data_IF_108326756358
#
_entry.id   IF_108326756358
#
_cell.length_a   1.000
_cell.length_b   1.000
_cell.length_c   1.000
_cell.angle_alpha   90.00
_cell.angle_beta   90.00
_cell.angle_gamma   90.00
#
_symmetry.space_group_name_H-M   'P 1'
#
loop_
_entity.id
_entity.type
_entity.pdbx_description
1 polymer ?
#
# COMPACT_ATOMS: atom_id res chain seq x y z
N UNK A 1 -24.39 -46.57 -16.41
CA UNK A 1 -24.77 -45.51 -15.83
C UNK A 1 -24.78 -45.06 -14.55
N UNK A 2 -24.33 -46.17 -13.45
CA UNK A 2 -24.39 -46.03 -11.96
C UNK A 2 -23.44 -45.40 -11.78
N UNK A 3 -22.18 -45.17 -12.67
CA UNK A 3 -20.69 -44.07 -11.99
C UNK A 3 -21.28 -42.63 -12.32
N UNK A 4 -21.75 -42.31 -13.35
CA UNK A 4 -22.14 -40.97 -13.46
C UNK A 4 -22.87 -39.91 -12.46
N UNK A 5 -23.58 -41.05 -11.70
CA UNK A 5 -25.06 -40.80 -10.86
C UNK A 5 -24.03 -40.31 -9.49
N UNK A 6 -22.73 -41.48 -9.57
CA UNK A 6 -21.78 -41.43 -8.28
C UNK A 6 -21.00 -40.13 -8.48
N UNK A 7 -20.29 -40.14 -9.76
CA UNK A 7 -19.49 -38.65 -9.76
C UNK A 7 -20.34 -37.37 -9.31
N UNK A 8 -21.56 -37.53 -9.87
CA UNK A 8 -22.47 -36.49 -9.78
C UNK A 8 -22.61 -35.77 -8.47
N UNK A 9 -23.18 -37.06 -7.52
CA UNK A 9 -23.40 -36.71 -6.29
C UNK A 9 -22.39 -36.47 -4.91
N UNK A 10 -21.12 -37.01 -5.83
CA UNK A 10 -19.83 -36.36 -5.17
C UNK A 10 -19.48 -34.93 -5.37
N UNK A 11 -19.83 -34.35 -6.84
CA UNK A 11 -19.20 -32.96 -7.17
C UNK A 11 -20.55 -32.45 -6.34
N UNK A 12 -21.53 -32.65 -6.23
CA UNK A 12 -22.84 -31.74 -5.64
C UNK A 12 -22.73 -31.37 -4.42
N UNK A 13 -22.22 -32.46 -3.37
CA UNK A 13 -21.62 -32.48 -1.88
C UNK A 13 -20.99 -31.42 -1.88
N UNK A 14 -19.63 -31.53 -2.38
CA UNK A 14 -18.52 -30.68 -2.75
C UNK A 14 -18.96 -28.83 -3.20
N UNK A 15 -19.54 -29.42 -4.36
CA UNK A 15 -19.92 -27.74 -4.29
C UNK A 15 -20.67 -26.96 -3.23
N UNK A 16 -21.90 -27.94 -3.01
CA UNK A 16 -22.27 -27.15 -1.64
C UNK A 16 -21.69 -27.07 -0.59
N UNK A 17 -20.48 -27.90 0.00
CA UNK A 17 -19.91 -27.40 0.38
C UNK A 17 -19.02 -25.93 0.27
N UNK A 18 -17.89 -25.94 -0.24
CA UNK A 18 -17.37 -24.71 -0.85
C UNK A 18 -18.19 -23.70 -1.25
N UNK A 19 -19.49 -23.22 -1.53
CA UNK A 19 -20.52 -22.30 -1.58
C UNK A 19 -21.06 -21.87 -0.49
N UNK A 20 -21.06 -22.49 0.54
CA UNK A 20 -22.02 -22.32 1.99
C UNK A 20 -20.59 -21.94 2.86
N UNK A 21 -19.35 -22.75 2.55
CA UNK A 21 -18.38 -22.03 3.85
C UNK A 21 -17.76 -20.87 3.56
N UNK A 22 -17.87 -20.25 4.09
CA UNK A 22 -17.24 -18.50 3.84
C UNK A 22 -16.13 -18.59 3.72
N UNK A 23 -15.35 -19.16 4.36
CA UNK A 23 -13.81 -19.05 4.20
C UNK A 23 -13.40 -19.56 2.74
N UNK A 24 -14.10 -20.89 2.23
CA UNK A 24 -13.76 -21.28 1.03
C UNK A 24 -14.61 -20.55 -0.02
N UNK A 25 -15.91 -19.85 -0.04
CA UNK A 25 -16.29 -18.91 -0.93
C UNK A 25 -15.52 -17.86 -1.40
N UNK A 26 -14.70 -17.37 -0.35
CA UNK A 26 -14.10 -16.01 -1.00
C UNK A 26 -12.95 -16.31 -1.14
N UNK A 27 -12.19 -17.49 -1.15
CA UNK A 27 -10.94 -18.20 -1.70
C UNK A 27 -11.27 -19.06 -3.11
N UNK A 28 -12.65 -19.24 -3.12
CA UNK A 28 -12.58 -19.99 -4.70
C UNK A 28 -12.81 -19.32 -5.84
N UNK A 29 -12.98 -17.45 -5.88
CA UNK A 29 -13.27 -17.03 -6.85
C UNK A 29 -12.06 -16.61 -7.97
N UNK A 30 -10.91 -16.88 -7.30
CA UNK A 30 -9.40 -16.68 -8.22
C UNK A 30 -9.39 -18.47 -8.74
N UNK A 31 -9.87 -19.41 -8.27
CA UNK A 31 -9.19 -20.70 -8.79
C UNK A 31 -10.22 -21.16 -10.08
N UNK A 32 -9.18 -21.70 -11.19
CA UNK A 32 -9.58 -21.91 -12.47
C UNK A 32 -11.18 -23.32 -11.78
N UNK A 33 -11.91 -23.16 -13.20
CA UNK A 33 -13.49 -23.76 -13.10
C UNK A 33 -12.77 -25.16 -13.13
N UNK A 34 -11.90 -26.25 -13.64
CA UNK A 34 -11.74 -27.26 -13.77
C UNK A 34 -10.59 -27.81 -12.42
N UNK A 35 -9.87 -26.65 -11.70
CA UNK A 35 -9.24 -26.95 -10.30
C UNK A 35 -10.60 -26.84 -9.32
N UNK A 36 -11.41 -25.96 -9.29
CA UNK A 36 -12.79 -25.75 -9.16
C UNK A 36 -13.75 -27.29 -8.74
N UNK A 37 -14.01 -28.00 -9.91
CA UNK A 37 -14.15 -29.04 -9.84
C UNK A 37 -13.66 -30.26 -8.90
N UNK A 38 -12.27 -29.98 -9.15
CA UNK A 38 -11.32 -31.43 -8.98
C UNK A 38 -11.54 -30.97 -7.69
N UNK A 39 -11.33 -29.90 -6.57
CA UNK A 39 -11.33 -29.48 -5.33
C UNK A 39 -12.84 -30.02 -4.69
N UNK A 40 -13.76 -29.91 -5.88
CA UNK A 40 -15.03 -30.42 -5.04
C UNK A 40 -15.12 -31.67 -4.92
N UNK A 41 -15.26 -32.14 -5.71
CA UNK A 41 -14.62 -33.40 -6.25
C UNK A 41 -13.81 -34.36 -5.05
N UNK A 42 -12.97 -33.63 -4.70
CA UNK A 42 -12.09 -34.44 -3.34
C UNK A 42 -13.08 -34.23 -2.27
N UNK A 43 -13.16 -32.88 -1.50
CA UNK A 43 -14.11 -32.84 -0.76
C UNK A 43 -15.83 -33.19 -0.63
N UNK A 44 -16.13 -33.61 -1.53
CA UNK A 44 -17.78 -34.46 -1.64
C UNK A 44 -17.05 -35.80 -1.68
N UNK A 45 -16.05 -36.43 -2.09
CA UNK A 45 -15.48 -37.87 -1.65
C UNK A 45 -15.47 -37.81 -0.21
N UNK A 46 -14.63 -37.61 0.68
CA UNK A 46 -14.16 -37.32 1.97
C UNK A 46 -16.13 -37.46 2.84
N UNK A 47 -16.95 -36.55 2.52
CA UNK A 47 -18.23 -36.45 2.87
C UNK A 47 -19.16 -37.82 2.65
N UNK A 48 -18.88 -38.27 1.33
CA UNK A 48 -19.65 -39.14 0.96
C UNK A 48 -19.22 -40.93 1.60
N UNK A 49 -17.82 -40.41 1.49
CA UNK A 49 -17.07 -41.56 2.28
C UNK A 49 -17.48 -41.60 3.82
N UNK A 50 -17.46 -40.80 4.61
CA UNK A 50 -17.96 -40.39 5.89
C UNK A 50 -19.64 -40.93 5.88
N UNK A 51 -20.44 -40.64 5.02
CA UNK A 51 -21.74 -40.96 4.97
C UNK A 51 -22.13 -42.27 4.72
N UNK A 52 -21.04 -43.23 3.69
CA UNK A 52 -20.94 -44.36 3.24
C UNK A 52 -20.57 -45.02 4.81
N UNK A 53 -20.08 -44.98 5.31
CA UNK A 53 -19.62 -45.50 6.32
C UNK A 53 -20.62 -45.37 7.77
N UNK A 54 -20.91 -44.33 7.79
CA UNK A 54 -22.56 -44.05 8.67
C UNK A 54 -23.49 -45.28 8.40
N UNK A 55 -23.61 -45.15 7.22
CA UNK A 55 -25.27 -45.53 6.18
C UNK A 55 -24.88 -47.59 6.62
N UNK A 56 -23.52 -47.61 6.08
CA UNK A 56 -23.13 -48.76 7.00
C UNK A 56 -23.42 -49.55 8.67
N UNK A 57 -22.61 -48.79 9.48
CA UNK A 57 -23.34 -48.87 10.84
C UNK A 57 -24.86 -48.80 11.13
N UNK A 58 -25.60 -48.51 10.57
CA UNK A 58 -27.07 -48.11 11.25
C UNK A 58 -27.57 -49.18 10.27
N UNK A 59 -27.15 -49.72 9.16
CA UNK A 59 -27.64 -50.58 8.42
C UNK A 59 -27.32 -52.11 9.41
N UNK A 60 -26.10 -52.03 10.12
CA UNK A 60 -25.32 -53.57 10.14
C UNK A 60 -26.04 -53.44 12.14
N UNK A 61 -26.20 -52.07 12.40
CA UNK A 61 -27.30 -52.21 13.88
C UNK A 61 -28.92 -52.56 13.49
N UNK A 62 -29.34 -52.13 12.95
CA UNK A 62 -30.96 -52.55 12.42
C UNK A 62 -31.23 -54.23 11.58
N UNK A 63 -29.70 -54.37 11.67
CA UNK A 63 -29.59 -56.08 11.48
C UNK A 63 -29.96 -56.27 10.00
N UNK A 64 -30.40 -55.14 8.82
CA UNK A 64 -30.73 -55.00 7.74
C UNK A 64 -29.48 -55.59 7.05
N UNK A 65 -28.07 -55.98 7.15
CA UNK A 65 -27.15 -56.42 6.44
C UNK A 65 -26.82 -57.74 7.59
N UNK A 66 -26.83 -59.01 7.33
CA UNK A 66 -26.87 -60.35 7.63
C UNK A 66 -25.77 -60.33 7.41
N UNK A 67 -24.41 -60.36 8.24
CA UNK A 67 -23.02 -61.06 8.04
C UNK A 67 -22.75 -62.24 8.75
N UNK A 68 -22.63 -63.27 7.48
CA UNK A 68 -22.27 -64.64 8.15
C UNK A 68 -21.04 -64.97 8.24
N UNK A 69 -20.49 -65.12 9.46
CA UNK A 69 -19.40 -65.95 9.70
C UNK A 69 -18.49 -66.86 9.11
N UNK A 70 -19.54 -67.94 8.35
CA UNK A 70 -18.67 -69.27 7.84
C UNK A 70 -18.89 -69.01 5.73
N UNK A 71 -19.19 -67.48 5.78
CA UNK A 71 -18.72 -67.78 4.25
C UNK A 71 -17.28 -66.22 3.98
N UNK A 72 -16.85 -65.95 2.98
CA UNK A 72 -16.12 -65.09 2.56
C UNK A 72 -16.85 -63.98 2.37
N UNK A 73 -15.54 -62.96 2.50
CA UNK A 73 -16.40 -61.29 2.50
C UNK A 73 -16.60 -61.52 1.24
N UNK A 74 -16.37 -61.67 0.30
CA UNK A 74 -16.66 -61.66 -1.28
C UNK A 74 -18.23 -62.01 -1.06
N UNK A 75 -18.13 -63.29 -0.86
CA UNK A 75 -19.87 -64.35 -0.65
C UNK A 75 -21.04 -63.38 -0.09
N UNK A 76 -20.32 -62.49 1.05
CA UNK A 76 -20.81 -61.81 1.63
C UNK A 76 -21.27 -60.69 1.29
N UNK A 77 -21.04 -60.22 0.23
CA UNK A 77 -21.34 -59.28 -0.99
C UNK A 77 -22.88 -59.25 -1.35
N UNK A 78 -23.04 -60.50 -1.88
CA UNK A 78 -24.35 -60.76 -2.23
C UNK A 78 -25.54 -60.32 -1.40
N UNK A 79 -25.59 -60.53 0.24
CA UNK A 79 -26.69 -60.59 0.64
C UNK A 79 -26.71 -59.05 0.81
N UNK A 80 -25.66 -58.42 0.54
CA UNK A 80 -26.22 -56.68 0.73
C UNK A 80 -26.92 -56.09 0.10
N UNK A 81 -28.03 -54.61 0.50
CA UNK A 81 -28.96 -54.19 0.04
C UNK A 81 -28.73 -53.84 -1.37
N UNK A 82 -29.59 -54.05 -2.00
CA UNK A 82 -29.47 -53.03 -3.68
C UNK A 82 -28.60 -51.86 -3.41
N UNK A 83 -27.41 -51.87 -4.21
CA UNK A 83 -26.43 -50.84 -4.15
C UNK A 83 -26.97 -49.54 -4.57
N UNK A 84 -28.19 -49.47 -5.32
CA UNK A 84 -28.56 -48.48 -4.80
C UNK A 84 -29.80 -47.36 -4.24
N UNK A 85 -30.02 -48.71 -2.94
CA UNK A 85 -30.66 -48.09 -2.08
C UNK A 85 -29.28 -47.42 -0.78
N UNK A 86 -28.12 -48.37 -0.48
CA UNK A 86 -26.98 -48.20 0.10
C UNK A 86 -26.51 -46.39 -0.85
N UNK A 87 -26.33 -46.22 -1.80
CA UNK A 87 -26.18 -45.06 -2.77
C UNK A 87 -26.98 -43.93 -2.06
N UNK A 88 -28.02 -43.84 -2.09
CA UNK A 88 -29.38 -42.79 -2.08
C UNK A 88 -28.70 -42.66 -0.66
N UNK A 89 -28.85 -43.74 0.53
CA UNK A 89 -29.15 -43.62 2.12
C UNK A 89 -27.31 -42.76 2.36
N UNK A 90 -26.52 -43.27 1.72
CA UNK A 90 -25.08 -42.48 1.75
C UNK A 90 -24.91 -41.32 1.38
N UNK A 91 -25.92 -40.71 0.29
CA UNK A 91 -25.78 -39.72 -0.32
C UNK A 91 -26.42 -38.40 0.97
N UNK A 92 -27.81 -39.05 1.12
CA UNK A 92 -28.69 -38.16 2.15
C UNK A 92 -27.73 -38.24 3.35
N UNK A 93 -27.09 -39.22 4.28
CA UNK A 93 -26.34 -39.00 5.68
C UNK A 93 -24.88 -37.77 4.88
N UNK A 94 -24.31 -38.06 4.00
CA UNK A 94 -23.04 -37.26 3.66
C UNK A 94 -23.90 -35.52 3.76
N UNK A 95 -25.02 -35.50 2.95
CA UNK A 95 -25.60 -33.98 2.57
C UNK A 95 -26.01 -33.81 4.01
N UNK A 96 -26.49 -34.16 4.77
CA UNK A 96 -26.33 -34.01 6.50
C UNK A 96 -25.50 -33.39 7.14
N UNK A 97 -24.39 -34.21 7.06
CA UNK A 97 -22.98 -34.07 7.76
C UNK A 97 -22.14 -32.62 6.82
N UNK A 98 -22.63 -33.28 5.70
CA UNK A 98 -21.75 -31.65 4.99
C UNK A 98 -22.33 -30.39 5.35
N UNK A 99 -23.76 -30.24 5.47
CA UNK A 99 -24.52 -29.17 6.18
C UNK A 99 -24.32 -28.75 7.38
N UNK A 100 -24.18 -29.75 8.27
CA UNK A 100 -23.74 -29.84 9.78
C UNK A 100 -22.28 -29.20 9.55
N UNK A 101 -21.76 -29.72 9.72
CA UNK A 101 -19.84 -29.48 9.18
C UNK A 101 -20.15 -28.04 9.12
N UNK A 102 -20.82 -27.35 7.65
CA UNK A 102 -20.67 -26.03 7.33
C UNK A 102 -21.61 -25.06 8.40
N UNK A 103 -22.31 -25.48 8.74
CA UNK A 103 -23.17 -24.67 9.84
C UNK A 103 -22.21 -24.63 11.22
N UNK A 104 -21.64 -25.96 11.91
CA UNK A 104 -21.05 -25.86 13.08
C UNK A 104 -19.04 -24.79 12.56
N UNK A 105 -18.97 -24.47 11.79
CA UNK A 105 -17.73 -24.11 10.79
C UNK A 105 -17.84 -22.86 11.31
N UNK A 106 -18.69 -22.33 10.47
CA UNK A 106 -19.55 -20.81 10.17
C UNK A 106 -19.77 -20.34 11.21
N UNK A 107 -19.91 -20.80 12.24
CA UNK A 107 -21.15 -20.83 14.16
C UNK A 107 -19.80 -20.54 14.86
N UNK A 108 -18.84 -21.45 14.76
CA UNK A 108 -17.39 -21.05 15.45
C UNK A 108 -16.81 -19.58 14.43
N UNK A 109 -16.55 -19.73 13.27
CA UNK A 109 -16.21 -18.47 12.99
C UNK A 109 -16.91 -17.59 13.10
N UNK A 110 -17.93 -17.24 13.19
CA UNK A 110 -19.27 -15.61 13.58
C UNK A 110 -19.18 -15.76 14.75
N UNK A 111 -18.48 -16.44 15.85
CA UNK A 111 -18.73 -16.55 17.01
C UNK A 111 -18.31 -15.12 18.10
N UNK A 112 -19.70 -14.23 18.48
CA UNK A 112 -18.93 -13.02 18.60
C UNK A 112 -19.18 -11.83 17.97
N UNK A 113 -19.45 -12.07 16.74
CA UNK A 113 -19.33 -11.40 15.33
C UNK A 113 -20.82 -10.88 15.12
N UNK A 114 -21.43 -9.75 14.87
CA UNK A 114 -22.81 -9.48 15.01
C UNK A 114 -22.64 -9.58 13.41
N UNK A 115 -23.66 -10.31 12.36
CA UNK A 115 -23.58 -10.59 10.97
C UNK A 115 -24.07 -9.18 10.24
N UNK A 116 -24.94 -8.87 10.55
CA UNK A 116 -25.44 -7.41 9.92
C UNK A 116 -24.95 -6.08 10.04
N UNK A 117 -24.19 -6.05 11.62
CA UNK A 117 -23.25 -4.86 11.61
C UNK A 117 -21.98 -4.67 11.53
N UNK A 118 -21.26 -5.91 11.81
CA UNK A 118 -19.61 -5.97 10.99
C UNK A 118 -19.47 -7.21 10.26
N UNK A 119 -20.07 -6.82 8.91
CA UNK A 119 -19.63 -7.66 7.19
C UNK A 119 -18.15 -7.31 7.19
N UNK A 120 -17.86 -6.61 7.07
CA UNK A 120 -16.25 -6.06 6.68
C UNK A 120 -15.70 -6.97 7.89
N UNK A 121 -15.40 -7.08 8.96
CA UNK A 121 -14.99 -8.19 9.89
C UNK A 121 -15.33 -9.54 9.21
N UNK A 122 -16.29 -9.98 9.06
CA UNK A 122 -16.34 -11.12 7.92
C UNK A 122 -15.48 -10.93 7.27
N UNK A 123 -15.27 -10.27 6.09
CA UNK A 123 -14.77 -10.02 4.98
C UNK A 123 -13.18 -10.08 5.29
N UNK A 124 -12.71 -9.53 6.36
CA UNK A 124 -11.03 -9.22 6.64
C UNK A 124 -10.33 -10.84 7.16
N UNK A 125 -11.42 -11.65 8.10
CA UNK A 125 -11.12 -12.69 8.36
C UNK A 125 -11.49 -13.89 7.13
N UNK A 126 -11.70 -13.67 6.07
CA UNK A 126 -12.66 -14.58 5.17
C UNK A 126 -11.68 -14.28 3.74
N UNK A 127 -11.10 -13.35 3.97
CA UNK A 127 -9.68 -12.63 2.50
C UNK A 127 -9.04 -13.18 2.82
N UNK A 128 -8.56 -14.23 1.86
CA UNK A 128 -7.43 -14.61 1.78
C UNK A 128 -6.07 -14.08 0.92
N UNK A 129 -6.30 -13.33 0.36
CA UNK A 129 -5.29 -12.90 -0.74
C UNK A 129 -5.41 -11.82 -0.25
N UNK A 130 -3.28 -11.08 0.19
CA UNK A 130 -3.12 -10.03 0.58
C UNK A 130 -3.36 -8.46 0.00
N UNK A 131 -3.58 -8.50 -1.63
CA UNK A 131 -4.90 -7.41 -2.05
C UNK A 131 -5.82 -7.10 -1.42
N UNK A 132 -6.53 -7.96 -1.25
CA UNK A 132 -8.21 -7.47 -0.93
C UNK A 132 -8.08 -7.41 0.36
N UNK A 133 -7.39 -8.21 1.54
CA UNK A 133 -7.12 -8.06 2.32
C UNK A 133 -6.50 -6.57 2.76
N UNK A 134 -5.93 -5.75 1.76
CA UNK A 134 -4.98 -4.62 1.85
C UNK A 134 -6.13 -3.45 1.31
N UNK A 135 -7.04 -3.64 0.31
CA UNK A 135 -8.18 -2.72 -0.10
C UNK A 135 -9.50 -3.17 0.94
N UNK A 136 -9.48 -4.09 2.22
CA UNK A 136 -10.76 -4.40 2.71
C UNK A 136 -10.07 -3.09 4.33
N UNK A 137 -8.95 -3.07 4.71
CA UNK A 137 -8.53 -2.45 5.35
C UNK A 137 -8.26 -1.09 4.77
N UNK A 138 -8.14 -0.65 3.67
CA UNK A 138 -8.31 0.57 3.02
C UNK A 138 -9.46 1.42 2.97
N UNK A 139 -10.68 0.52 2.88
CA UNK A 139 -12.22 0.81 2.99
C UNK A 139 -12.74 0.83 4.39
N UNK A 140 -12.05 0.11 5.16
CA UNK A 140 -13.29 -0.21 6.29
C UNK A 140 -12.47 0.10 8.00
N UNK A 141 -11.29 0.52 7.96
CA UNK A 141 -10.79 0.67 9.27
C UNK A 141 -11.40 1.77 9.87
N UNK A 142 -11.03 1.71 11.12
CA UNK A 142 -12.44 2.68 11.99
C UNK A 142 -11.05 4.04 11.39
N UNK A 143 -12.03 5.04 11.68
CA UNK A 143 -11.47 6.70 11.52
C UNK A 143 -10.32 7.09 12.63
N UNK A 144 -10.16 6.91 13.21
CA UNK A 144 -8.95 6.74 14.31
C UNK A 144 -7.45 6.65 13.71
N UNK A 145 -7.50 5.92 12.30
CA UNK A 145 -6.65 4.99 12.03
C UNK A 145 -6.62 5.28 10.28
N UNK A 146 -7.38 6.83 10.11
CA UNK A 146 -6.97 7.48 8.94
C UNK A 146 -5.71 7.33 8.23
N UNK A 147 -4.94 7.22 8.90
CA UNK A 147 -3.27 6.83 8.47
C UNK A 147 -3.03 5.40 7.79
N UNK A 148 -3.44 4.57 8.60
CA UNK A 148 -3.80 3.16 8.20
C UNK A 148 -4.24 2.75 7.30
N UNK A 149 -5.78 3.77 6.24
CA UNK A 149 -6.31 3.49 5.73
C UNK A 149 -5.71 3.98 3.88
N UNK A 150 -4.46 4.89 4.06
CA UNK A 150 -3.81 5.05 2.87
C UNK A 150 -2.98 3.73 1.83
N UNK A 151 -3.55 4.08 0.95
CA UNK A 151 -2.63 3.22 0.40
C UNK A 151 -2.37 3.16 -1.36
N UNK A 152 -0.96 2.91 -2.05
CA UNK A 152 -0.83 3.21 -2.90
C UNK A 152 -0.91 2.29 -3.95
N UNK A 153 -1.43 1.80 -5.20
CA UNK A 153 -1.64 1.01 -6.14
C UNK A 153 -1.08 1.72 -7.32
N UNK A 154 -0.18 1.27 -7.72
CA UNK A 154 0.48 1.05 -8.97
C UNK A 154 -0.62 0.15 -10.24
N UNK A 155 -0.65 0.06 -11.46
CA UNK A 155 -1.63 0.22 -12.51
C UNK A 155 -0.36 -0.54 -13.61
N UNK A 156 -1.21 -1.49 -14.54
CA UNK A 156 -0.58 -2.06 -15.55
C UNK A 156 -0.14 -1.12 -16.51
N UNK A 157 -0.66 0.19 -16.72
CA UNK A 157 -0.69 1.34 -17.58
C UNK A 157 0.61 2.04 -16.62
N UNK A 158 1.23 1.67 -15.85
CA UNK A 158 2.30 2.46 -15.07
C UNK A 158 1.90 3.83 -14.27
N UNK A 159 0.42 3.79 -14.31
CA UNK A 159 -0.33 4.79 -13.47
C UNK A 159 -0.03 4.56 -11.77
N UNK A 160 -0.14 5.35 -11.02
CA UNK A 160 0.20 5.26 -9.91
C UNK A 160 -0.79 6.29 -9.19
N UNK A 161 -1.63 5.51 -8.03
CA UNK A 161 -2.82 6.39 -7.33
C UNK A 161 -2.19 5.70 -5.65
N UNK A 162 -2.26 7.04 -5.28
CA UNK A 162 -2.49 7.00 -3.64
C UNK A 162 -3.52 7.73 -3.49
N UNK A 163 -4.22 7.45 -1.87
CA UNK A 163 -5.05 7.45 -1.57
C UNK A 163 -6.02 6.19 -0.68
N UNK A 164 -6.99 6.39 -0.53
CA UNK A 164 -8.50 5.33 -0.01
C UNK A 164 -9.44 4.64 -0.71
N UNK A 165 -9.51 3.39 -0.59
CA UNK A 165 -10.77 2.85 -1.39
C UNK A 165 -12.40 3.55 -0.59
N UNK A 166 -12.78 3.52 -1.28
CA UNK A 166 -14.42 3.96 -0.75
C UNK A 166 -15.22 2.77 0.08
N UNK A 167 -15.77 2.86 1.09
CA UNK A 167 -16.46 1.79 1.51
C UNK A 167 -17.59 1.26 1.29
N UNK A 168 -17.66 0.60 0.11
CA UNK A 168 -18.57 -0.18 0.01
C UNK A 168 -18.73 -1.46 0.36
N UNK A 169 -19.68 -1.79 1.02
CA UNK A 169 -20.37 -2.61 2.00
C UNK A 169 -20.23 -4.17 0.76
N UNK A 170 -20.56 -3.96 -0.37
CA UNK A 170 -20.86 -4.78 -1.51
C UNK A 170 -19.07 -5.54 -2.32
N UNK A 171 -18.61 -4.64 -1.99
CA UNK A 171 -17.06 -5.02 -2.91
C UNK A 171 -16.48 -5.69 -3.25
N UNK A 172 -16.78 -6.40 -1.82
CA UNK A 172 -15.88 -8.26 -2.34
C UNK A 172 -17.08 -9.21 -2.91
N UNK A 173 -18.48 -9.50 -2.67
CA UNK A 173 -19.49 -9.34 -2.94
C UNK A 173 -19.67 -9.69 -4.63
N UNK A 174 -19.20 -8.62 -5.16
CA UNK A 174 -19.06 -7.90 -6.72
C UNK A 174 -17.59 -8.70 -7.26
N UNK A 175 -16.99 -8.68 -6.56
CA UNK A 175 -15.36 -9.61 -6.86
C UNK A 175 -16.36 -10.85 -6.59
N UNK A 176 -16.18 -11.60 -6.01
CA UNK A 176 -16.88 -12.71 -5.98
C UNK A 176 -17.57 -13.22 -7.34
N UNK A 177 -18.84 -12.47 -7.75
CA UNK A 177 -19.43 -12.64 -8.98
C UNK A 177 -18.63 -12.01 -10.58
N UNK A 178 -16.94 -12.38 -10.36
CA UNK A 178 -16.79 -11.88 -11.36
C UNK A 178 -16.14 -10.52 -11.86
N UNK A 179 -16.74 -9.60 -11.21
CA UNK A 179 -16.81 -7.77 -11.40
C UNK A 179 -15.78 -7.36 -10.07
N UNK A 180 -14.66 -6.74 -11.22
CA UNK A 180 -13.52 -6.43 -10.60
C UNK A 180 -13.29 -4.98 -10.57
N UNK A 181 -14.10 -3.69 -10.44
CA UNK A 181 -14.29 -2.66 -10.39
C UNK A 181 -14.65 -2.36 -9.03
N UNK A 182 -14.25 -1.17 -8.65
CA UNK A 182 -14.26 -0.69 -7.48
C UNK A 182 -13.72 0.81 -7.33
N UNK A 183 -14.31 1.40 -6.71
CA UNK A 183 -14.24 3.61 -6.46
C UNK A 183 -12.99 3.16 -5.62
N UNK A 184 -12.10 4.08 -5.71
CA UNK A 184 -10.93 4.84 -5.53
C UNK A 184 -10.96 6.81 -4.93
N UNK A 185 -10.73 6.77 -4.08
CA UNK A 185 -10.77 8.37 -3.85
C UNK A 185 -9.14 8.20 -3.75
N UNK A 186 -8.59 9.10 -4.65
CA UNK A 186 -7.07 9.35 -4.92
C UNK A 186 -6.86 10.70 -3.89
N UNK A 187 -6.02 10.59 -3.61
CA UNK A 187 -5.21 11.56 -2.28
C UNK A 187 -4.04 12.29 -3.32
N UNK A 188 -3.45 11.44 -4.50
CA UNK A 188 -2.66 11.83 -5.62
C UNK A 188 -2.61 10.85 -6.32
N UNK A 189 -2.12 11.48 -7.77
CA UNK A 189 -1.99 10.25 -8.82
C UNK A 189 -0.62 10.66 -9.97
N UNK A 190 0.27 9.70 -10.38
CA UNK A 190 1.12 10.50 -11.01
C UNK A 190 1.46 9.04 -11.70
N UNK A 191 2.95 8.64 -11.97
CA UNK A 191 2.86 7.51 -12.69
C UNK A 191 4.76 6.88 -12.54
N UNK A 192 4.66 5.86 -12.70
CA UNK A 192 6.04 5.33 -12.86
C UNK A 192 6.83 5.35 -14.04
N UNK A 193 7.71 5.52 -13.70
CA UNK A 193 9.24 6.38 -15.29
C UNK A 193 9.55 4.86 -15.62
N UNK A 194 9.79 4.70 -17.08
CA UNK A 194 9.66 3.34 -17.77
C UNK A 194 11.14 2.66 -16.96
N UNK A 195 12.10 3.45 -17.15
CA UNK A 195 13.56 2.91 -16.84
C UNK A 195 13.96 3.05 -15.44
N UNK A 196 13.71 3.62 -15.01
CA UNK A 196 14.12 4.11 -12.91
C UNK A 196 13.24 3.74 -12.13
N UNK A 197 11.68 3.32 -12.78
CA UNK A 197 10.64 2.92 -11.79
C UNK A 197 10.30 3.84 -10.62
N UNK A 198 11.22 4.77 -10.81
CA UNK A 198 10.64 6.03 -9.85
C UNK A 198 9.22 6.54 -9.60
N UNK A 199 8.63 6.77 -8.75
CA UNK A 199 7.56 7.76 -8.78
C UNK A 199 7.57 8.76 -9.16
N UNK A 200 6.82 9.39 -9.84
CA UNK A 200 6.46 10.95 -10.28
C UNK A 200 4.91 11.28 -9.87
N UNK A 201 4.98 12.23 -8.94
CA UNK A 201 3.34 12.20 -8.70
C UNK A 201 3.29 13.81 -9.70
N UNK A 202 2.45 13.89 -10.44
CA UNK A 202 1.92 14.40 -11.34
C UNK A 202 0.65 15.38 -10.62
N UNK A 203 -0.53 15.25 -9.97
CA UNK A 203 -1.38 15.53 -9.57
C UNK A 203 -1.91 15.55 -8.12
N UNK A 204 -2.10 16.35 -7.34
CA UNK A 204 -2.44 16.63 -6.12
C UNK A 204 -3.68 17.23 -5.98
N UNK A 205 -4.23 16.07 -5.17
CA UNK A 205 -6.37 16.50 -5.28
C UNK A 205 -6.40 16.82 -3.99
N UNK A 206 -5.60 17.03 -3.12
CA UNK A 206 -5.81 17.86 -2.15
C UNK A 206 -5.89 19.59 -1.80
N UNK A 207 -5.17 20.01 -3.10
CA UNK A 207 -4.79 21.57 -2.91
C UNK A 207 -5.57 21.97 -3.38
N UNK A 208 -6.78 21.51 -3.98
CA UNK A 208 -8.65 21.98 -3.65
C UNK A 208 -9.54 21.82 -2.62
N UNK A 209 -8.72 22.93 -1.64
CA UNK A 209 -9.40 23.13 -0.11
C UNK A 209 -10.66 23.52 0.03
N UNK A 210 -11.44 23.12 -1.32
CA UNK A 210 -13.00 23.24 -1.01
C UNK A 210 -13.45 21.64 -1.04
N UNK A 211 -13.51 21.08 0.18
CA UNK A 211 -14.53 20.54 0.90
C UNK A 211 -14.96 19.62 0.41
N UNK A 212 -14.78 18.22 0.07
CA UNK A 212 -15.09 16.89 0.31
C UNK A 212 -13.73 16.21 0.27
N UNK A 213 -13.00 15.29 0.68
CA UNK A 213 -11.86 13.91 0.45
C UNK A 213 -12.64 13.09 -0.65
N UNK A 214 -13.81 13.12 -0.46
CA UNK A 214 -14.67 12.02 -1.46
C UNK A 214 -15.03 12.65 -2.73
N UNK A 215 -14.27 14.27 -3.25
CA UNK A 215 -14.89 14.95 -4.51
C UNK A 215 -14.31 14.15 -5.58
N UNK A 216 -13.46 13.64 -5.63
CA UNK A 216 -12.67 13.38 -6.47
C UNK A 216 -12.60 11.81 -6.21
N UNK A 217 -13.17 10.81 -7.30
CA UNK A 217 -13.58 9.26 -7.77
C UNK A 217 -13.21 8.93 -8.99
N UNK A 218 -12.32 8.11 -8.83
CA UNK A 218 -11.73 6.83 -9.55
C UNK A 218 -12.42 5.56 -9.34
N UNK A 219 -12.88 4.94 -10.89
CA UNK A 219 -13.07 3.69 -11.29
C UNK A 219 -11.90 2.78 -11.52
N UNK A 220 -11.18 2.23 -10.34
CA UNK A 220 -10.54 1.60 -11.07
C UNK A 220 -10.67 -0.25 -11.13
N UNK A 221 -9.88 -0.93 -11.58
CA UNK A 221 -9.66 -2.52 -12.17
C UNK A 221 -8.91 -2.92 -10.96
N UNK A 222 -9.23 -4.15 -10.28
CA UNK A 222 -8.44 -5.01 -9.42
C UNK A 222 -7.26 -5.63 -10.55
N UNK A 223 -7.87 -6.55 -11.55
CA UNK A 223 -6.92 -6.95 -12.54
C UNK A 223 -6.00 -6.40 -12.66
N UNK A 224 -5.98 -4.49 -13.01
CA UNK A 224 -5.16 -3.65 -13.66
C UNK A 224 -3.50 -3.66 -12.58
N UNK A 225 -4.17 -4.09 -11.17
CA UNK A 225 -3.27 -3.35 -9.88
C UNK A 225 -1.77 -4.61 -10.48
N UNK A 226 -0.46 -3.83 -10.47
CA UNK A 226 0.22 -4.58 -10.53
C UNK A 226 1.25 -4.81 -8.96
N UNK A 227 0.83 -4.28 -8.63
CA UNK A 227 1.64 -3.84 -6.93
C UNK A 227 0.43 -2.85 -5.89
N UNK A 228 0.46 -3.22 -5.01
CA UNK A 228 -0.01 -2.43 -4.10
C UNK A 228 0.53 -2.41 -2.53
N UNK A 229 0.57 -1.55 -1.97
CA UNK A 229 1.20 -1.07 -0.85
C UNK A 229 0.29 -0.29 0.27
N UNK A 230 0.64 -0.47 1.58
CA UNK A 230 0.08 0.31 2.45
C UNK A 230 1.54 1.99 2.70
N UNK A 231 1.17 2.96 2.29
CA UNK A 231 1.52 4.28 2.38
C UNK A 231 1.76 4.61 4.09
N UNK A 232 3.13 5.19 4.19
CA UNK A 232 3.27 5.44 5.42
C UNK A 232 3.26 7.58 5.14
N UNK A 233 2.52 8.30 4.97
CA UNK A 233 2.12 9.72 4.69
C UNK A 233 3.50 10.20 5.29
N UNK A 234 4.11 10.20 5.92
CA UNK A 234 5.42 11.43 6.26
C UNK A 234 6.55 10.62 5.35
N UNK A 235 6.62 9.59 5.04
CA UNK A 235 7.64 9.25 4.02
C UNK A 235 7.56 9.73 2.73
N UNK A 236 6.16 9.70 2.67
CA UNK A 236 5.42 10.22 0.83
C UNK A 236 6.05 11.54 1.18
N UNK A 237 5.46 12.61 2.04
CA UNK A 237 5.80 13.96 2.22
C UNK A 237 7.56 14.19 2.28
N UNK A 238 8.01 14.12 2.82
CA UNK A 238 9.75 13.84 2.99
C UNK A 238 10.10 13.81 0.92
N UNK A 239 9.63 12.63 0.88
CA UNK A 239 9.92 12.32 -1.08
C UNK A 239 9.39 13.62 -2.14
N UNK A 240 8.52 13.92 -1.65
CA UNK A 240 7.81 15.00 -2.32
C UNK A 240 8.35 16.51 -2.26
N UNK A 241 8.41 16.69 -0.87
CA UNK A 241 9.57 18.07 -0.69
C UNK A 241 11.31 17.76 -1.08
N UNK A 242 11.53 16.75 -1.15
CA UNK A 242 13.17 16.55 -1.86
C UNK A 242 12.93 17.09 -3.02
N UNK A 243 12.08 16.81 -4.04
CA UNK A 243 11.62 16.64 -5.63
C UNK A 243 11.28 18.17 -5.81
N UNK A 244 10.71 18.65 -4.91
CA UNK A 244 10.32 20.09 -4.55
C UNK A 244 11.79 21.23 -4.69
N UNK A 245 12.44 20.65 -4.12
CA UNK A 245 13.47 21.20 -3.19
C UNK A 245 14.64 20.95 -4.77
N UNK A 246 14.70 20.17 -4.72
CA UNK A 246 15.73 19.49 -6.34
C UNK A 246 15.49 20.46 -7.33
N UNK A 247 14.27 20.16 -7.94
CA UNK A 247 13.55 21.19 -8.94
C UNK A 247 13.70 22.47 -8.71
N UNK A 248 13.61 23.15 -7.48
CA UNK A 248 14.11 25.26 -7.53
C UNK A 248 15.99 25.09 -7.21
N UNK A 249 16.83 23.78 -7.31
CA UNK A 249 18.22 23.73 -6.74
C UNK A 249 18.46 23.97 -8.51
N UNK A 250 17.83 23.06 -9.57
CA UNK A 250 18.32 23.25 -10.41
C UNK A 250 17.72 24.18 -11.14
N UNK A 251 16.29 25.05 -10.77
CA UNK A 251 15.93 26.08 -11.57
C UNK A 251 17.10 27.52 -11.25
N UNK A 252 17.69 27.89 -9.93
CA UNK A 252 18.87 28.57 -9.37
C UNK A 252 20.07 28.42 -10.52
N UNK A 253 20.40 26.70 -10.52
CA UNK A 253 21.67 26.53 -10.97
C UNK A 253 21.41 27.00 -12.78
N UNK A 254 20.68 26.81 -13.51
CA UNK A 254 20.33 26.79 -14.78
C UNK A 254 19.93 28.43 -15.31
N UNK A 255 19.57 28.89 -14.28
CA UNK A 255 19.46 30.27 -14.17
C UNK A 255 20.73 31.37 -14.00
N UNK A 256 21.79 30.79 -13.55
CA UNK A 256 23.24 30.84 -12.75
C UNK A 256 22.95 32.21 -11.61
N UNK A 257 21.67 32.25 -10.96
CA UNK A 257 21.26 33.53 -9.70
C UNK A 257 22.51 33.00 -8.61
N UNK A 258 22.51 34.26 -7.87
CA UNK A 258 23.49 34.01 -6.95
C UNK A 258 22.79 33.53 -5.79
N UNK A 259 23.78 32.78 -5.20
CA UNK A 259 23.14 32.18 -3.97
C UNK A 259 24.09 32.14 -2.69
N UNK A 260 23.35 32.00 -1.41
CA UNK A 260 24.34 32.10 -0.43
C UNK A 260 23.60 31.09 0.47
N UNK A 261 25.04 30.64 0.82
CA UNK A 261 24.74 29.25 1.62
C UNK A 261 25.37 29.37 3.36
N UNK A 262 24.25 29.22 4.22
CA UNK A 262 24.84 29.58 5.40
C UNK A 262 24.96 28.05 6.05
N UNK A 263 26.36 27.85 6.65
CA UNK A 263 27.11 26.45 7.37
C UNK A 263 26.79 26.47 8.73
N UNK A 264 26.32 24.97 9.45
CA UNK A 264 26.12 25.42 10.86
C UNK A 264 27.70 25.69 11.48
N UNK A 265 28.68 25.19 10.88
CA UNK A 265 30.06 26.51 11.26
C UNK A 265 30.33 27.71 11.48
N UNK A 266 28.91 28.55 10.99
CA UNK A 266 28.48 30.10 10.96
C UNK A 266 29.71 30.13 9.68
N UNK A 267 30.17 29.70 8.97
CA UNK A 267 30.70 30.20 7.96
C UNK A 267 29.22 30.64 6.53
N UNK A 268 29.44 31.50 6.05
CA UNK A 268 28.49 32.18 5.04
C UNK A 268 29.49 31.91 3.42
N UNK A 269 28.91 31.11 2.34
CA UNK A 269 29.64 31.44 1.13
C UNK A 269 28.39 32.12 0.46
N UNK A 270 28.65 33.02 -0.76
CA UNK A 270 28.12 33.63 -1.26
C UNK A 270 28.96 33.29 -2.61
N UNK A 271 27.78 32.59 -3.59
CA UNK A 271 28.27 32.79 -5.20
C UNK A 271 27.65 32.29 -6.20
N UNK A 272 27.90 31.42 -7.10
CA UNK A 272 27.02 30.76 -8.32
C UNK A 272 27.17 29.17 -8.28
N UNK A 273 25.78 28.59 -8.16
CA UNK A 273 26.20 27.59 -8.27
C UNK A 273 26.72 26.64 -9.18
N UNK A 274 28.19 25.64 -9.43
CA UNK A 274 29.05 25.01 -10.36
C UNK A 274 27.71 24.42 -11.29
N UNK A 275 27.92 24.07 -12.36
CA UNK A 275 27.55 23.60 -13.50
C UNK A 275 27.34 21.79 -13.24
N UNK A 276 28.10 21.41 -12.63
CA UNK A 276 28.16 20.22 -11.90
C UNK A 276 26.68 19.49 -11.75
N UNK A 277 25.16 20.16 -11.33
CA UNK A 277 24.10 19.61 -11.12
C UNK A 277 23.59 19.00 -12.03
N UNK A 278 24.12 19.15 -13.46
CA UNK A 278 23.30 18.16 -14.32
C UNK A 278 24.08 16.66 -14.18
N UNK A 279 24.36 16.61 -13.33
CA UNK A 279 25.27 14.93 -13.57
C UNK A 279 24.16 14.04 -12.07
N UNK A 280 23.31 14.59 -11.39
CA UNK A 280 23.02 14.42 -10.21
C UNK A 280 21.34 13.82 -10.72
N UNK A 281 21.19 12.69 -10.98
CA UNK A 281 19.89 12.06 -10.97
C UNK A 281 18.87 12.37 -9.83
N UNK A 282 19.87 11.95 -8.53
CA UNK A 282 18.83 11.95 -7.15
C UNK A 282 19.56 12.21 -5.90
N UNK A 283 18.72 12.98 -4.65
CA UNK A 283 19.30 13.90 -3.74
C UNK A 283 20.10 13.14 -3.06
N UNK A 284 20.11 11.88 -2.78
CA UNK A 284 21.30 10.91 -2.41
C UNK A 284 23.03 10.57 -3.29
N UNK A 285 22.61 11.14 -4.39
CA UNK A 285 24.12 11.20 -4.51
C UNK A 285 24.45 12.69 -4.60
N UNK A 286 23.95 13.72 -4.21
CA UNK A 286 24.55 14.90 -3.90
C UNK A 286 24.75 15.14 -2.57
N UNK A 287 25.75 14.23 -2.36
CA UNK A 287 26.57 14.82 -0.59
C UNK A 287 27.01 16.11 -0.88
N UNK A 288 27.57 16.53 -1.17
CA UNK A 288 28.03 17.58 -1.70
C UNK A 288 27.33 19.40 -2.72
N UNK A 289 27.75 20.32 -2.30
CA UNK A 289 27.37 21.32 -3.80
C UNK A 289 28.42 21.99 -3.98
N UNK A 290 28.82 22.47 -5.10
CA UNK A 290 29.90 23.06 -6.00
C UNK A 290 29.35 24.41 -6.12
N UNK A 291 30.06 25.27 -5.24
CA UNK A 291 29.83 26.70 -5.28
C UNK A 291 30.80 27.41 -6.04
N UNK A 292 30.79 28.17 -7.08
CA UNK A 292 32.05 29.21 -7.93
C UNK A 292 31.52 30.44 -6.60
N UNK A 293 32.70 30.49 -6.26
CA UNK A 293 32.75 31.36 -4.59
C UNK A 293 32.65 32.58 -5.33
N UNK A 294 32.02 34.06 -4.84
CA UNK A 294 32.74 35.38 -5.24
C UNK A 294 32.70 35.99 -3.83
N UNK A 295 32.06 35.94 -2.55
CA UNK A 295 32.48 36.24 -0.97
C UNK A 295 32.77 34.84 -0.15
N UNK A 296 32.96 34.97 1.29
CA UNK A 296 33.27 34.35 1.98
C UNK A 296 32.90 35.44 3.25
N UNK A 297 32.18 35.06 4.35
CA UNK A 297 31.72 35.63 5.75
C UNK A 297 31.55 35.01 6.53
N UNK A 298 32.39 35.06 7.70
CA UNK A 298 31.74 34.83 9.34
C UNK A 298 31.36 35.56 10.04
N UNK A 299 30.79 34.47 10.46
CA UNK A 299 29.35 35.91 11.16
C UNK A 299 29.44 34.79 12.24
N UNK A 300 29.18 35.78 13.72
CA UNK A 300 28.60 35.41 15.32
C UNK A 300 27.40 36.03 15.52
N UNK A 301 26.95 34.58 16.23
CA UNK A 301 25.16 34.91 16.31
C UNK A 301 25.10 35.92 17.41
N UNK A 302 25.63 36.35 18.09
CA UNK A 302 25.23 37.02 19.10
C UNK A 302 25.22 38.42 18.85
N UNK A 303 25.55 39.09 17.68
CA UNK A 303 25.53 40.58 17.69
C UNK A 303 25.18 40.84 15.71
N UNK A 304 24.75 39.94 15.40
CA UNK A 304 24.48 40.25 13.75
C UNK A 304 25.73 41.05 13.24
N UNK A 305 26.96 40.44 13.58
CA UNK A 305 28.15 40.85 12.93
C UNK A 305 29.41 39.99 12.02
N UNK A 306 29.15 40.54 11.28
CA UNK A 306 30.50 40.30 10.29
C UNK A 306 31.46 40.62 10.43
N UNK A 307 32.39 39.27 11.23
CA UNK A 307 33.98 39.55 11.81
C UNK A 307 35.11 39.15 10.71
N UNK A 308 34.74 38.45 9.90
CA UNK A 308 35.96 38.18 8.60
C UNK A 308 35.25 38.54 6.93
N UNK A 309 35.44 39.28 6.37
CA UNK A 309 34.73 39.13 4.92
C UNK A 309 35.98 38.93 3.88
N UNK A 310 35.82 37.95 3.03
CA UNK A 310 36.84 37.85 2.17
C UNK A 310 35.91 37.85 0.72
N UNK A 311 36.66 38.77 -0.32
CA UNK A 311 36.08 39.13 -2.09
C UNK A 311 37.18 38.18 -2.30
N UNK A 312 36.28 37.11 -3.54
CA UNK A 312 37.40 36.36 -4.35
C UNK A 312 36.78 36.91 -5.68
N UNK A 313 36.11 37.88 -5.76
CA UNK A 313 35.45 38.47 -7.15
C UNK A 313 37.25 38.12 -8.43
N UNK A 314 38.08 38.50 -8.07
CA UNK A 314 38.96 39.04 -8.82
C UNK A 314 39.83 37.49 -9.00
N UNK A 315 39.80 36.59 -8.20
CA UNK A 315 40.31 35.38 -8.28
C UNK A 315 39.76 34.40 -9.28
N UNK A 316 40.46 33.99 -10.11
CA UNK A 316 39.58 32.91 -10.87
C UNK A 316 39.46 31.98 -10.24
N UNK A 317 38.24 31.00 -10.80
CA UNK A 317 38.24 29.98 -11.06
C UNK A 317 38.41 29.11 -9.44
N UNK A 318 37.42 30.02 -8.31
CA UNK A 318 37.31 29.90 -7.19
C UNK A 318 36.28 28.69 -6.37
N UNK A 319 36.48 27.52 -7.00
CA UNK A 319 35.30 26.47 -6.27
C UNK A 319 35.49 26.22 -4.66
N UNK A 320 34.12 25.97 -4.36
CA UNK A 320 33.82 25.51 -2.77
C UNK A 320 33.11 24.29 -2.88
N UNK A 321 33.58 22.78 -2.80
CA UNK A 321 32.74 22.31 -2.18
C UNK A 321 32.11 21.95 -1.09
N UNK A 322 30.53 22.06 -0.77
CA UNK A 322 29.90 21.95 1.00
C UNK A 322 29.15 20.87 0.97
N UNK A 323 29.40 20.06 1.79
CA UNK A 323 28.56 19.04 2.37
C UNK A 323 27.41 19.66 2.84
N UNK A 324 26.15 18.92 2.18
CA UNK A 324 24.92 19.51 2.64
C UNK A 324 24.34 18.91 4.28
N UNK A 325 25.22 18.08 4.68
CA UNK A 325 25.30 17.91 5.94
C UNK A 325 25.58 19.01 6.93
N UNK A 326 26.04 19.96 6.83
CA UNK A 326 26.67 20.88 6.86
C UNK A 326 25.77 22.73 7.00
N UNK A 327 25.35 22.22 5.83
CA UNK A 327 24.05 23.55 5.20
C UNK A 327 23.40 23.59 6.85
N UNK A 328 23.05 24.80 7.38
CA UNK A 328 22.13 25.30 7.70
C UNK A 328 20.81 25.56 6.53
N UNK A 329 21.06 26.63 5.68
CA UNK A 329 20.31 27.41 4.79
C UNK A 329 20.76 27.58 3.75
N UNK A 330 19.79 27.70 2.71
CA UNK A 330 20.62 28.42 1.67
C UNK A 330 19.56 29.16 0.55
N UNK A 331 19.96 30.14 0.59
CA UNK A 331 19.40 31.63 -0.04
C UNK A 331 20.04 31.56 -1.75
N UNK A 332 19.05 32.58 -2.61
CA UNK A 332 18.99 32.41 -3.40
C UNK A 332 18.39 33.87 -3.84
N UNK A 333 18.53 34.76 -4.75
CA UNK A 333 18.18 36.19 -5.48
C UNK A 333 17.59 35.95 -6.72
N UNK A 334 16.25 36.50 -7.30
CA UNK A 334 15.71 36.61 -8.10
C UNK A 334 15.53 37.60 -9.43
N UNK A 335 16.76 38.84 -8.88
CA UNK A 335 17.28 39.81 -9.40
C UNK A 335 18.32 40.05 -8.81
N UNK A 336 19.47 39.77 -9.61
CA UNK A 336 20.89 40.29 -9.81
C UNK A 336 20.90 41.15 -10.38
N UNK A 337 20.44 42.60 -9.23
CA UNK A 337 20.76 44.05 -9.51
C UNK A 337 22.06 44.62 -10.25
N UNK A 338 22.53 45.72 -10.98
CA UNK A 338 24.01 45.56 -11.53
C UNK A 338 24.58 45.94 -10.35
N UNK A 339 25.14 45.49 -9.34
CA UNK A 339 25.71 45.67 -8.27
C UNK A 339 26.59 44.43 -8.04
N UNK A 340 26.18 43.37 -8.63
CA UNK A 340 26.98 42.15 -8.82
C UNK A 340 27.95 42.48 -10.36
N UNK A 341 27.48 43.29 -11.18
CA UNK A 341 28.09 43.66 -12.62
C UNK A 341 29.08 44.81 -12.24
N UNK A 342 28.75 45.64 -11.67
CA UNK A 342 29.54 47.12 -11.20
C UNK A 342 30.66 46.42 -10.00
N UNK A 343 32.12 46.38 -10.34
CA UNK A 343 33.11 46.58 -9.61
C UNK A 343 33.46 46.86 -8.36
N UNK A 344 31.81 47.76 -7.73
CA UNK A 344 32.01 48.23 -6.56
C UNK A 344 32.06 47.04 -5.37
N UNK A 345 32.80 47.33 -4.05
CA UNK A 345 32.82 46.54 -2.87
C UNK A 345 31.39 46.95 -2.15
N UNK A 346 30.66 45.69 -1.66
CA UNK A 346 29.18 45.71 -1.16
C UNK A 346 29.75 45.50 0.15
N UNK A 347 28.86 46.15 1.16
CA UNK A 347 29.51 46.17 2.49
C UNK A 347 28.91 45.03 2.91
N UNK A 348 29.33 44.05 4.18
CA UNK A 348 28.76 42.43 4.05
C UNK A 348 27.50 42.45 4.79
N UNK A 349 26.98 43.07 5.62
CA UNK A 349 25.66 43.51 6.03
C UNK A 349 24.63 43.91 4.95
N UNK A 350 25.14 44.58 3.93
CA UNK A 350 24.16 45.01 2.79
C UNK A 350 23.63 43.23 2.06
N UNK A 351 24.85 42.58 1.83
CA UNK A 351 24.75 41.18 1.28
C UNK A 351 23.69 40.47 1.96
N UNK A 352 23.62 40.18 3.12
CA UNK A 352 23.03 39.12 4.11
C UNK A 352 21.23 39.80 3.51
N UNK A 353 20.80 41.44 3.55
CA UNK A 353 20.12 41.69 2.94
C UNK A 353 19.11 41.66 1.76
N UNK A 354 20.37 40.92 0.39
CA UNK A 354 19.89 41.40 -1.14
C UNK A 354 19.61 39.44 -0.98
N UNK A 355 19.48 38.38 -0.01
CA UNK A 355 18.74 37.43 -0.66
C UNK A 355 17.21 37.09 -0.01
N UNK A 356 16.44 37.39 -1.11
CA UNK A 356 15.11 37.07 -0.54
C UNK A 356 14.19 35.88 -0.57
N UNK A 357 15.06 34.63 -1.10
CA UNK A 357 14.29 33.71 -1.08
C UNK A 357 14.91 32.42 -0.60
N UNK A 358 14.30 31.35 0.41
CA UNK A 358 14.42 30.80 1.08
C UNK A 358 14.81 29.44 0.47
N UNK A 359 15.87 28.32 0.14
CA UNK A 359 15.66 27.49 -0.32
C UNK A 359 15.83 25.70 0.45
N UNK A 360 16.26 25.95 1.88
CA UNK A 360 16.56 24.96 2.46
C UNK A 360 16.23 25.64 3.90
N UNK A 361 14.80 24.95 4.76
CA UNK A 361 15.13 25.68 6.08
C UNK A 361 15.23 24.50 7.23
N UNK A 362 15.89 24.23 8.22
CA UNK A 362 16.89 23.14 8.83
C UNK A 362 15.67 23.22 10.30
N UNK A 363 15.29 24.29 10.11
CA UNK A 363 14.66 24.34 11.71
C UNK A 363 13.22 24.15 12.14
N UNK A 364 12.38 23.63 10.81
CA UNK A 364 10.90 23.37 10.60
C UNK A 364 10.76 21.38 11.31
N UNK A 365 11.81 20.49 11.16
CA UNK A 365 11.96 19.43 11.09
C UNK A 365 12.37 18.99 12.59
N UNK A 366 13.04 19.64 13.55
CA UNK A 366 12.67 19.36 14.54
C UNK A 366 12.04 19.78 15.51
N UNK A 367 10.78 20.50 15.51
CA UNK A 367 10.40 21.69 16.12
C UNK A 367 8.58 19.95 16.60
N UNK A 368 8.38 19.23 15.48
CA UNK A 368 7.54 18.46 15.50
C UNK A 368 7.87 17.32 16.70
N UNK A 369 8.79 16.91 16.95
CA UNK A 369 9.09 16.26 17.90
C UNK A 369 8.98 15.88 19.85
N UNK A 370 8.91 16.85 19.84
CA UNK A 370 9.10 17.08 21.41
C UNK A 370 7.71 17.53 21.89
N UNK A 371 6.90 17.92 21.58
CA UNK A 371 5.45 18.85 22.50
C UNK A 371 4.61 17.76 22.85
N UNK A 372 4.78 16.73 23.38
CA UNK A 372 3.56 15.80 24.01
C UNK A 372 3.61 16.17 25.64
N UNK A 373 2.50 16.89 25.68
CA UNK A 373 2.43 16.95 27.09
C UNK A 373 2.18 15.91 28.04
N UNK A 374 2.98 15.59 29.35
CA UNK A 374 2.82 14.67 30.03
C UNK A 374 1.83 15.26 30.94
N UNK A 375 1.07 14.63 30.94
CA UNK A 375 -0.13 15.30 32.13
C UNK A 375 0.23 13.78 33.17
N UNK A 376 0.23 14.77 34.08
CA UNK A 376 0.53 14.34 35.85
C UNK A 376 -0.57 13.86 35.75
N UNK A 377 -1.16 13.45 36.48
CA UNK A 377 -3.21 12.96 37.26
C UNK A 377 -1.79 12.86 38.91
N UNK A 378 -2.51 14.35 39.48
CA UNK A 378 -2.96 13.49 41.20
C UNK A 378 -4.40 12.98 40.92
#
# INVERSE_FOLDING_TARGET
MNGLLFALSVIVIGYIYQNRNLVTKYSTSEIPAHHLYYKSAITGFIFFSIGFVFTFLILFKFSLIEYHQDINVIENISFFPDLKILWVLSFCHALVFCLLFVWLKNYILLRGIDRVNNINKIYAMTLTTPLDKLLNDSAFLTESDFKNKIVMLSMDDKKVYVGTVYPDRKIFERFLYGQTEFIFCPMYSGYRQKETMELVITTDYLKDQNSDHLKYQVILNRKNIVSATKVDLDTLFDFMERDVFLNKLRYVSSKKLPVMVIMKTKNIYIGHLADNMSNYSTLTDVSHIGIKLAYQCIYERDQIKITQNYDFRTTKDLYCHLSFREVESIWFRTKPEDIWLQEKSVAAEMLFKMFEHQLLDHREVSTNMNDSPTMTNE
#
